data_IF_955612085908
#
_entry.id   IF_955612085908
#
_cell.length_a   1.000
_cell.length_b   1.000
_cell.length_c   1.000
_cell.angle_alpha   90.00
_cell.angle_beta   90.00
_cell.angle_gamma   90.00
#
_symmetry.space_group_name_H-M   'P 1'
#
loop_
_entity.id
_entity.type
_entity.pdbx_description
1 polymer ?
#
# COMPACT_ATOMS: atom_id res chain seq x y z
N UNK A 1 14.01 14.79 -0.81
CA UNK A 1 14.14 13.49 -0.18
C UNK A 1 14.17 12.83 -1.29
N UNK A 2 15.27 12.23 -1.98
CA UNK A 2 15.16 11.40 -3.41
C UNK A 2 15.40 10.19 -2.41
N UNK A 3 15.18 8.89 -2.90
CA UNK A 3 15.23 7.65 -2.87
C UNK A 3 16.64 7.15 -1.81
N UNK A 4 17.65 7.91 -2.78
CA UNK A 4 19.22 7.83 -2.50
C UNK A 4 19.22 8.66 -0.97
N UNK A 5 18.70 9.66 -0.84
CA UNK A 5 18.43 9.83 0.58
C UNK A 5 18.22 9.17 1.80
N UNK A 6 17.09 8.38 1.41
CA UNK A 6 16.38 7.22 2.21
C UNK A 6 17.47 6.31 2.29
N UNK A 7 18.11 5.54 1.84
CA UNK A 7 19.03 4.71 1.60
C UNK A 7 20.38 4.67 2.51
N UNK A 8 20.74 5.89 2.04
CA UNK A 8 21.96 6.63 3.05
C UNK A 8 21.46 7.12 4.47
N UNK A 9 20.21 6.78 4.86
CA UNK A 9 19.72 6.98 6.04
C UNK A 9 19.76 5.80 6.70
N UNK A 10 19.30 4.75 6.29
CA UNK A 10 19.31 3.23 6.90
C UNK A 10 20.41 2.49 7.06
N UNK A 11 21.35 2.40 8.11
CA UNK A 11 22.20 1.83 8.38
C UNK A 11 21.43 0.16 8.90
N UNK A 12 22.06 -0.35 8.11
CA UNK A 12 21.99 -2.07 8.57
C UNK A 12 22.10 -2.62 9.08
N UNK A 13 23.83 -2.15 10.43
CA UNK A 13 23.92 -2.55 11.46
C UNK A 13 22.74 -1.97 12.60
N UNK A 14 21.68 -1.25 12.36
CA UNK A 14 20.88 -0.83 12.84
C UNK A 14 19.42 -1.10 13.02
N UNK A 15 19.28 -2.29 12.13
CA UNK A 15 18.41 -3.29 12.71
C UNK A 15 17.84 -3.84 13.60
N UNK A 16 17.35 -2.94 15.01
CA UNK A 16 16.89 -3.59 16.15
C UNK A 16 15.68 -4.27 15.98
N UNK A 17 16.09 -5.45 16.61
CA UNK A 17 14.97 -6.65 17.05
C UNK A 17 14.63 -6.00 18.42
N UNK A 18 13.26 -5.42 18.53
CA UNK A 18 12.85 -4.36 19.66
C UNK A 18 12.51 -5.79 19.83
N UNK A 19 11.98 -6.83 19.85
CA UNK A 19 10.97 -8.00 20.06
C UNK A 19 10.73 -9.50 19.40
N UNK A 20 10.24 -10.37 19.99
CA UNK A 20 9.91 -11.42 19.15
C UNK A 20 8.88 -10.91 18.17
N UNK A 21 9.15 -10.95 17.01
CA UNK A 21 7.66 -10.76 15.62
C UNK A 21 8.12 -8.94 15.59
N UNK A 22 8.69 -7.97 15.99
CA UNK A 22 9.13 -6.41 15.97
C UNK A 22 10.25 -6.41 15.41
N UNK A 23 10.56 -5.69 14.60
CA UNK A 23 11.57 -4.96 13.20
C UNK A 23 11.65 -3.90 13.58
N UNK A 24 12.43 -3.14 14.00
CA UNK A 24 12.85 -1.65 13.65
C UNK A 24 14.20 -1.55 12.94
N UNK A 25 13.86 -0.09 12.15
CA UNK A 25 15.19 -0.40 11.27
C UNK A 25 14.81 1.25 11.30
N UNK A 26 16.19 1.98 12.24
CA UNK A 26 16.59 3.28 12.29
C UNK A 26 17.38 4.01 11.15
N UNK A 27 17.56 5.27 11.24
CA UNK A 27 18.47 6.00 10.76
C UNK A 27 19.95 5.92 11.49
N UNK A 28 20.89 6.31 10.59
CA UNK A 28 22.47 6.34 11.50
C UNK A 28 22.20 7.68 12.40
N UNK A 29 21.16 8.87 11.82
CA UNK A 29 20.56 9.83 13.55
C UNK A 29 19.89 9.41 14.36
N UNK A 30 19.28 7.98 14.40
CA UNK A 30 18.20 7.56 15.38
C UNK A 30 17.26 7.34 15.16
N UNK A 31 16.82 8.12 13.96
CA UNK A 31 15.46 8.29 13.52
C UNK A 31 14.82 7.09 12.76
N UNK A 32 13.32 6.87 13.48
CA UNK A 32 12.53 5.30 12.84
C UNK A 32 12.44 5.52 11.69
N UNK A 33 12.92 5.18 10.71
CA UNK A 33 12.47 4.38 9.07
C UNK A 33 11.33 3.43 9.22
N UNK A 34 11.81 2.08 9.21
CA UNK A 34 10.27 1.66 9.69
C UNK A 34 10.48 0.32 10.98
N UNK A 35 9.09 0.15 10.74
CA UNK A 35 8.66 -0.72 12.02
C UNK A 35 7.92 -1.81 10.94
N UNK A 36 8.08 -3.19 11.38
CA UNK A 36 7.88 -4.14 10.90
C UNK A 36 7.27 -5.27 11.82
N UNK A 37 6.15 -6.21 11.65
CA UNK A 37 5.42 -6.67 12.89
C UNK A 37 5.38 -8.13 12.07
N UNK A 38 5.86 -9.22 12.36
CA UNK A 38 5.86 -10.78 11.97
C UNK A 38 4.79 -11.01 12.63
N UNK A 39 3.57 -12.14 12.15
CA UNK A 39 2.70 -12.83 12.77
C UNK A 39 2.67 -14.09 12.48
N UNK A 40 2.48 -14.91 12.86
CA UNK A 40 2.21 -16.36 12.31
C UNK A 40 1.11 -16.91 12.11
N UNK A 41 0.27 -17.64 10.98
CA UNK A 41 -0.76 -17.71 10.53
C UNK A 41 -1.62 -18.60 12.40
N UNK A 42 -0.44 -19.21 12.86
CA UNK A 42 -1.14 -20.33 13.89
C UNK A 42 -1.39 -19.35 14.90
N UNK A 43 -0.92 -18.44 15.08
CA UNK A 43 -1.32 -17.37 16.40
C UNK A 43 -2.60 -16.17 16.05
N UNK A 44 -3.10 -16.24 15.22
CA UNK A 44 -3.59 -15.04 14.40
C UNK A 44 -5.05 -16.08 15.28
N UNK A 45 -6.23 -14.69 15.05
CA UNK A 45 -7.57 -15.29 16.00
C UNK A 45 -8.05 -15.12 14.59
N UNK A 46 -9.51 -15.95 14.41
CA UNK A 46 -10.07 -16.00 13.27
C UNK A 46 -10.31 -14.87 12.93
N UNK A 47 -10.69 -13.74 13.40
CA UNK A 47 -10.90 -12.22 12.65
C UNK A 47 -10.10 -11.45 12.12
N UNK A 48 -8.47 -12.37 12.24
CA UNK A 48 -7.39 -11.75 11.76
C UNK A 48 -7.07 -12.35 10.67
N UNK A 49 -7.55 -13.72 10.53
CA UNK A 49 -7.18 -14.70 9.56
C UNK A 49 -8.15 -14.25 8.15
N UNK A 50 -9.51 -13.60 8.61
CA UNK A 50 -10.60 -13.28 7.56
C UNK A 50 -10.27 -12.00 7.43
N UNK A 51 -10.11 -10.71 7.91
CA UNK A 51 -8.88 -9.46 7.31
C UNK A 51 -7.96 -10.08 6.47
N UNK A 52 -7.21 -11.22 6.23
CA UNK A 52 -6.00 -11.40 5.51
C UNK A 52 -6.94 -11.84 4.11
N UNK A 53 -7.66 -13.13 4.65
CA UNK A 53 -8.66 -13.51 3.54
C UNK A 53 -9.19 -12.35 2.54
N UNK A 54 -10.16 -11.27 3.42
CA UNK A 54 -11.02 -10.14 2.44
C UNK A 54 -9.44 -9.39 1.83
N UNK A 55 -8.72 -9.01 2.62
CA UNK A 55 -7.47 -8.13 1.87
C UNK A 55 -6.94 -9.08 0.80
N UNK A 56 -6.60 -10.32 0.46
CA UNK A 56 -6.09 -10.95 -0.24
C UNK A 56 -6.55 -11.31 -1.33
N UNK A 57 -8.23 -11.47 -1.26
CA UNK A 57 -9.35 -11.63 -2.50
C UNK A 57 -9.67 -10.68 -3.16
N UNK A 58 -9.40 -9.02 -1.86
CA UNK A 58 -9.73 -8.08 -2.93
C UNK A 58 -8.27 -7.88 -4.21
N UNK A 59 -7.00 -7.95 -3.48
CA UNK A 59 -5.81 -7.83 -4.39
C UNK A 59 -5.89 -8.87 -5.55
N UNK A 60 -6.49 -10.29 -5.18
CA UNK A 60 -6.83 -10.99 -6.38
C UNK A 60 -7.82 -10.34 -7.69
N UNK A 61 -8.42 -9.60 -7.07
CA UNK A 61 -9.54 -9.36 -7.89
C UNK A 61 -8.75 -8.05 -8.67
N UNK A 62 -8.75 -7.07 -8.13
CA UNK A 62 -7.74 -5.74 -8.57
C UNK A 62 -6.78 -6.12 -9.68
N UNK A 63 -6.54 -7.10 -9.39
CA UNK A 63 -5.66 -7.65 -10.80
C UNK A 63 -5.84 -7.09 -12.21
N UNK A 64 -7.36 -7.25 -12.35
CA UNK A 64 -8.13 -7.21 -13.71
C UNK A 64 -7.89 -5.62 -13.85
N UNK A 65 -7.55 -5.03 -13.34
CA UNK A 65 -7.80 -3.62 -13.52
C UNK A 65 -5.89 -3.01 -13.44
N UNK A 66 -4.97 -3.66 -13.53
CA UNK A 66 -3.83 -3.14 -13.62
C UNK A 66 -3.08 -4.35 -14.12
N UNK A 67 -2.10 -3.59 -14.95
CA UNK A 67 -1.05 -4.10 -15.39
C UNK A 67 0.19 -4.29 -14.58
N UNK A 68 0.86 -5.90 -14.41
CA UNK A 68 2.31 -6.68 -13.86
C UNK A 68 3.09 -5.23 -14.22
N UNK A 69 3.95 -4.91 -12.53
CA UNK A 69 5.13 -3.80 -13.22
C UNK A 69 6.09 -4.66 -13.63
N UNK A 70 6.36 -3.63 -15.38
CA UNK A 70 6.99 -5.03 -15.90
C UNK A 70 8.36 -4.53 -15.84
N UNK A 71 8.87 -3.13 -15.27
CA UNK A 71 10.03 -2.66 -15.52
C UNK A 71 11.17 -3.04 -14.35
N UNK A 72 10.77 -4.01 -13.90
CA UNK A 72 12.14 -4.76 -13.30
C UNK A 72 12.79 -5.75 -13.66
N UNK A 73 14.20 -4.97 -14.61
CA UNK A 73 15.22 -5.85 -15.09
C UNK A 73 16.00 -6.74 -14.49
N UNK A 74 15.28 -7.51 -13.27
CA UNK A 74 15.76 -8.10 -11.70
C UNK A 74 14.27 -9.32 -11.11
N UNK A 75 13.20 -8.96 -12.08
CA UNK A 75 12.12 -9.70 -12.09
C UNK A 75 12.74 -11.11 -12.59
N UNK A 76 12.36 -12.85 -11.79
CA UNK A 76 13.28 -13.58 -11.68
C UNK A 76 11.84 -14.76 -12.01
N UNK A 77 10.64 -14.43 -11.16
CA UNK A 77 9.55 -15.52 -11.45
C UNK A 77 8.44 -14.01 -10.90
N UNK A 78 6.94 -14.94 -11.54
CA UNK A 78 5.81 -14.45 -10.92
C UNK A 78 5.62 -12.53 -11.18
N UNK A 79 4.87 -12.25 -10.61
CA UNK A 79 4.40 -11.05 -10.98
C UNK A 79 4.42 -10.15 -9.67
N UNK A 80 4.42 -9.00 -9.98
CA UNK A 80 4.24 -7.71 -9.33
C UNK A 80 3.27 -6.74 -9.40
N UNK A 81 2.33 -6.15 -8.50
CA UNK A 81 1.20 -5.22 -8.67
C UNK A 81 1.17 -3.96 -8.43
N UNK A 82 0.68 -2.65 -8.48
CA UNK A 82 0.42 -1.97 -7.45
C UNK A 82 -0.95 -1.70 -7.66
N UNK A 83 -1.54 -0.59 -6.80
CA UNK A 83 -2.90 -0.23 -6.56
C UNK A 83 -2.86 1.17 -5.56
N UNK A 84 -3.91 1.76 -5.58
CA UNK A 84 -3.93 3.27 -5.09
C UNK A 84 -3.32 4.45 -5.67
N UNK A 85 -3.11 5.15 -4.65
CA UNK A 85 -2.50 6.20 -4.97
C UNK A 85 -1.20 6.01 -5.08
N UNK A 86 -0.39 6.87 -6.05
CA UNK A 86 0.78 7.49 -6.60
C UNK A 86 1.16 8.66 -7.02
N UNK A 87 2.71 9.14 -6.41
CA UNK A 87 2.84 10.42 -7.09
C UNK A 87 2.62 10.52 -8.45
N UNK A 88 2.02 11.39 -9.15
CA UNK A 88 2.11 11.87 -10.59
C UNK A 88 3.49 11.93 -11.04
N UNK A 89 3.76 11.13 -12.12
CA UNK A 89 4.93 11.81 -13.18
C UNK A 89 4.21 12.57 -14.42
N UNK A 90 3.23 12.96 -14.89
CA UNK A 90 2.84 13.54 -15.42
C UNK A 90 2.91 15.19 -14.93
N UNK A 91 3.78 15.78 -16.21
CA UNK A 91 3.70 17.42 -15.60
C UNK A 91 2.09 18.08 -15.44
N UNK A 92 2.54 18.68 -13.88
CA UNK A 92 1.16 19.57 -13.64
C UNK A 92 0.17 18.51 -13.48
N UNK A 93 0.27 17.49 -12.88
CA UNK A 93 -0.49 16.69 -12.02
C UNK A 93 0.50 16.00 -11.00
N UNK A 94 -0.33 16.07 -9.67
CA UNK A 94 0.07 16.09 -8.46
C UNK A 94 -0.03 14.57 -7.89
N UNK A 95 -1.25 13.54 -8.07
CA UNK A 95 -1.60 12.55 -7.47
C UNK A 95 -2.42 12.04 -8.96
N UNK A 96 -1.87 10.28 -8.93
CA UNK A 96 -2.70 9.60 -9.94
C UNK A 96 -3.17 7.70 -9.12
N UNK A 97 -3.74 7.56 -9.80
CA UNK A 97 -3.85 6.12 -9.77
C UNK A 97 -3.43 5.07 -10.07
N UNK A 98 -3.10 3.60 -9.61
CA UNK A 98 -2.58 3.24 -10.42
C UNK A 98 -3.75 2.24 -10.94
N UNK A 99 -3.60 1.91 -12.09
CA UNK A 99 -4.89 1.16 -13.30
C UNK A 99 -4.28 1.51 -14.32
N UNK A 100 -4.81 0.74 -15.53
CA UNK A 100 -4.42 0.50 -16.69
C UNK A 100 -6.07 0.96 -17.52
N UNK A 101 -5.68 1.85 -18.40
CA UNK A 101 -6.80 2.66 -18.43
C UNK A 101 -7.51 1.48 -19.38
N UNK A 102 -7.16 1.17 -20.53
CA UNK A 102 -7.79 -0.04 -21.08
C UNK A 102 -8.42 -1.40 -20.71
N UNK A 103 -7.66 -1.52 -19.63
CA UNK A 103 -8.34 -2.22 -18.65
C UNK A 103 -10.04 -1.77 -18.03
N UNK A 104 -9.65 -0.68 -17.49
CA UNK A 104 -10.73 -0.08 -16.86
C UNK A 104 -11.91 -0.14 -17.44
N UNK A 105 -11.32 0.63 -18.90
CA UNK A 105 -12.88 0.79 -19.93
C UNK A 105 -13.45 -0.50 -20.42
N UNK A 106 -12.36 -1.98 -20.53
CA UNK A 106 -13.20 -2.93 -21.06
C UNK A 106 -14.01 -3.39 -19.62
N UNK A 107 -13.70 -3.07 -18.56
CA UNK A 107 -14.57 -3.58 -17.41
C UNK A 107 -15.07 -2.78 -16.24
N UNK A 108 -15.71 -1.59 -17.06
CA UNK A 108 -16.65 -0.27 -16.43
C UNK A 108 -17.49 -0.84 -14.93
N UNK A 109 -18.19 -1.64 -15.58
CA UNK A 109 -19.46 -1.78 -14.25
C UNK A 109 -18.83 -2.89 -12.96
N UNK A 110 -17.75 -3.59 -13.40
CA UNK A 110 -16.82 -4.27 -12.76
C UNK A 110 -16.21 -2.99 -11.96
N UNK A 111 -15.30 -2.06 -12.10
CA UNK A 111 -14.86 -1.08 -12.01
C UNK A 111 -15.45 -0.10 -11.19
N UNK A 112 -16.95 0.03 -11.12
CA UNK A 112 -17.70 1.09 -10.22
C UNK A 112 -18.72 0.29 -9.30
N UNK A 113 -18.43 -1.10 -9.41
CA UNK A 113 -19.37 -1.94 -8.16
C UNK A 113 -18.57 -2.90 -6.73
N UNK A 114 -17.35 -1.91 -7.14
CA UNK A 114 -16.31 -2.46 -6.39
C UNK A 114 -16.70 -1.77 -4.72
N UNK A 115 -17.24 -0.27 -4.61
CA UNK A 115 -17.48 0.25 -3.32
C UNK A 115 -17.54 -0.16 -2.01
N UNK A 116 -18.04 -1.70 -1.32
CA UNK A 116 -18.23 -2.08 -0.82
C UNK A 116 -17.12 -2.66 -0.36
N UNK A 117 -16.33 -3.47 -1.16
CA UNK A 117 -14.93 -4.25 -1.05
C UNK A 117 -13.75 -2.85 -0.55
N UNK A 118 -13.73 -1.62 -1.06
CA UNK A 118 -12.94 -0.69 -1.14
C UNK A 118 -13.28 0.01 -0.12
N UNK A 119 -14.10 -0.26 0.83
CA UNK A 119 -14.29 0.60 2.22
C UNK A 119 -13.89 -0.54 3.20
N UNK A 120 -13.92 -1.55 3.24
CA UNK A 120 -14.11 -2.35 4.09
C UNK A 120 -12.06 -3.22 3.69
N UNK A 121 -11.43 -2.71 2.76
CA UNK A 121 -10.39 -2.64 3.27
C UNK A 121 -9.48 -1.68 2.87
N UNK A 122 -10.03 -0.62 2.86
CA UNK A 122 -9.21 1.28 3.45
C UNK A 122 -9.14 0.96 4.88
N UNK A 123 -10.48 0.43 5.71
CA UNK A 123 -10.67 0.15 7.02
C UNK A 123 -9.66 -1.08 7.43
N UNK A 124 -9.34 -2.14 6.83
CA UNK A 124 -8.84 -3.02 7.51
C UNK A 124 -7.03 -2.47 7.34
N UNK A 125 -6.67 -2.15 6.21
CA UNK A 125 -5.21 -1.65 6.09
C UNK A 125 -4.73 0.04 7.16
N UNK A 126 -6.38 0.90 6.85
CA UNK A 126 -6.33 1.96 8.21
C UNK A 126 -5.86 1.53 9.67
N UNK A 127 -6.97 0.45 10.22
CA UNK A 127 -6.17 -0.11 11.40
C UNK A 127 -5.20 -1.10 11.36
N UNK A 128 -4.63 -1.54 10.58
CA UNK A 128 -3.60 -2.04 10.66
C UNK A 128 -2.24 -1.24 10.99
N UNK A 129 -2.12 0.03 10.21
CA UNK A 129 -1.33 1.42 10.52
C UNK A 129 -1.70 1.96 11.82
N UNK A 130 -2.94 1.84 12.33
CA UNK A 130 -2.91 2.29 13.06
C UNK A 130 -2.69 1.59 14.29
N UNK A 131 -2.62 0.31 14.15
CA UNK A 131 -2.25 -0.43 15.36
C UNK A 131 -0.97 -0.66 15.66
N UNK A 132 0.18 -0.35 13.95
CA UNK A 132 1.94 -0.16 14.16
C UNK A 132 2.24 1.32 15.03
N UNK A 133 1.29 2.40 14.86
CA UNK A 133 0.89 3.80 15.25
C UNK A 133 0.23 4.54 15.47
N UNK A 134 -0.42 4.92 16.03
CA UNK A 134 -1.69 5.62 16.20
C UNK A 134 -1.43 7.18 15.62
N UNK A 135 -0.19 7.50 16.41
CA UNK A 135 0.26 8.89 15.71
C UNK A 135 1.26 9.00 14.61
N UNK A 136 1.56 8.10 14.25
CA UNK A 136 1.97 8.13 12.52
C UNK A 136 0.60 7.71 11.78
N UNK A 137 -0.02 6.90 12.22
CA UNK A 137 -1.55 7.08 11.32
C UNK A 137 -2.12 8.14 11.31
N UNK A 138 -2.19 9.07 12.64
CA UNK A 138 -2.93 10.82 12.40
C UNK A 138 -2.11 11.66 11.69
N UNK A 139 -0.79 11.57 11.52
CA UNK A 139 0.04 12.46 10.92
C UNK A 139 -0.26 12.25 9.64
N UNK A 140 0.32 10.86 8.99
CA UNK A 140 -0.20 10.23 7.57
C UNK A 140 -1.87 10.76 6.94
N UNK A 141 -2.81 11.05 7.89
CA UNK A 141 -4.07 10.94 7.57
C UNK A 141 -4.36 12.75 7.32
N UNK A 142 -3.76 13.07 8.21
CA UNK A 142 -3.92 14.88 7.81
C UNK A 142 -2.81 15.57 7.24
N UNK A 143 -1.75 14.45 6.38
CA UNK A 143 -1.42 14.80 5.21
C UNK A 143 -1.84 14.69 4.04
N UNK A 144 -2.82 13.26 4.10
CA UNK A 144 -3.59 12.90 2.91
C UNK A 144 -4.69 14.20 2.79
N UNK A 145 -5.00 14.63 3.68
CA UNK A 145 -6.52 15.60 3.86
C UNK A 145 -6.20 16.81 3.51
N UNK A 146 -4.67 17.48 3.97
CA UNK A 146 -4.01 18.93 3.38
C UNK A 146 -3.64 18.53 2.08
N UNK A 147 -3.77 17.34 1.72
CA UNK A 147 -3.00 17.13 0.28
C UNK A 147 -4.45 17.31 -1.11
N UNK A 148 -5.68 17.11 -0.17
CA UNK A 148 -7.26 16.74 -1.08
C UNK A 148 -6.90 15.11 -1.31
N UNK A 149 -6.09 14.22 -1.12
CA UNK A 149 -6.08 13.27 -1.88
C UNK A 149 -7.57 12.35 -0.85
N UNK A 150 -8.28 11.81 -1.67
CA UNK A 150 -9.58 10.66 -1.77
C UNK A 150 -9.43 9.98 -1.18
N UNK A 151 -10.26 9.37 -0.04
CA UNK A 151 -9.63 7.74 0.63
C UNK A 151 -9.95 6.90 -0.85
N UNK A 152 -9.18 5.49 -0.61
CA UNK A 152 -9.35 4.46 -0.98
C UNK A 152 -10.15 4.28 -1.85
N UNK A 153 -11.54 3.72 -0.89
CA UNK A 153 -13.01 3.92 -1.74
C UNK A 153 -13.55 5.16 -2.67
N UNK A 154 -13.44 6.31 -1.99
CA UNK A 154 -13.81 7.54 -2.72
C UNK A 154 -12.85 7.54 -4.29
N UNK A 155 -11.84 6.77 -4.60
CA UNK A 155 -11.17 7.40 -5.38
C UNK A 155 -11.54 6.47 -6.79
N UNK A 156 -12.00 5.32 -6.12
CA UNK A 156 -12.63 4.38 -7.15
C UNK A 156 -13.54 3.62 -7.29
N UNK A 157 -14.50 4.96 -6.85
CA UNK A 157 -16.41 5.14 -6.66
C UNK A 157 -16.56 5.97 -7.42
N UNK A 158 -17.24 6.29 -9.09
CA UNK A 158 -18.10 7.26 -9.57
C UNK A 158 -19.08 7.53 -8.17
N UNK A 159 -19.43 6.43 -7.10
CA UNK A 159 -20.63 6.99 -6.54
C UNK A 159 -20.60 7.77 -5.60
N UNK A 160 -21.67 8.48 -5.28
CA UNK A 160 -21.69 9.49 -3.92
C UNK A 160 -21.46 8.64 -2.46
N UNK A 161 -20.42 8.59 -2.11
CA UNK A 161 -20.26 8.16 -0.70
C UNK A 161 -19.87 9.50 -0.24
N UNK A 162 -21.02 10.28 0.46
CA UNK A 162 -20.59 11.54 1.07
C UNK A 162 -19.13 11.59 1.95
N UNK A 163 -18.46 12.77 1.76
CA UNK A 163 -17.18 13.18 2.13
C UNK A 163 -17.44 12.75 3.74
N UNK A 164 -18.24 12.50 4.88
CA UNK A 164 -18.27 12.42 6.12
C UNK A 164 -19.07 11.04 6.77
N UNK A 165 -18.56 9.76 5.67
CA UNK A 165 -18.66 8.15 5.95
C UNK A 165 -17.22 7.84 6.25
N UNK A 166 -17.10 7.66 7.40
CA UNK A 166 -15.91 6.23 7.63
C UNK A 166 -14.64 6.84 8.21
N UNK A 167 -14.53 6.14 9.38
CA UNK A 167 -13.20 6.65 10.08
C UNK A 167 -12.11 6.54 9.92
N UNK A 168 -11.95 5.17 8.34
CA UNK A 168 -10.71 5.00 7.86
C UNK A 168 -10.66 5.62 6.70
N UNK A 169 -10.52 6.62 6.30
CA UNK A 169 -10.25 7.02 5.30
C UNK A 169 -8.86 7.21 5.12
N UNK A 170 -8.10 6.09 4.50
CA UNK A 170 -7.04 5.93 4.33
C UNK A 170 -6.99 5.68 2.52
N UNK A 171 -5.70 6.43 2.20
CA UNK A 171 -5.02 5.87 0.95
C UNK A 171 -3.75 5.51 0.60
N UNK A 172 -4.17 4.50 0.55
CA UNK A 172 -2.80 3.69 0.52
C UNK A 172 -2.09 3.91 -0.74
N UNK A 173 -0.98 3.86 -1.35
CA UNK A 173 -0.31 3.01 -2.36
C UNK A 173 0.53 1.94 -1.57
N UNK A 174 -0.28 0.70 -2.45
CA UNK A 174 0.15 -0.53 -1.99
C UNK A 174 0.81 -1.41 -3.18
N UNK A 175 1.59 -2.05 -2.95
CA UNK A 175 2.09 -3.59 -3.78
C UNK A 175 1.75 -4.28 -3.31
N UNK A 176 1.41 -5.51 -4.35
CA UNK A 176 1.70 -6.83 -3.77
C UNK A 176 2.20 -7.43 -4.90
N UNK A 177 2.31 -9.06 -4.90
CA UNK A 177 3.01 -9.71 -5.45
C UNK A 177 2.17 -11.19 -5.66
N UNK A 178 2.27 -11.78 -6.82
CA UNK A 178 1.83 -13.22 -7.29
C UNK A 178 2.58 -14.46 -7.85
N UNK A 179 1.82 -15.23 -7.62
CA UNK A 179 2.25 -16.79 -8.15
C UNK A 179 4.22 -16.50 -7.84
N UNK A 180 4.59 -17.04 -6.64
CA UNK A 180 5.96 -17.22 -6.49
C UNK A 180 6.94 -16.01 -6.97
N UNK A 181 6.54 -15.12 -6.47
CA UNK A 181 7.80 -13.62 -7.07
C UNK A 181 8.75 -13.87 -6.67
N UNK A 182 9.74 -13.77 -7.65
CA UNK A 182 11.05 -13.40 -6.81
C UNK A 182 11.53 -12.52 -7.43
N UNK A 183 12.97 -11.92 -7.09
CA UNK A 183 13.60 -10.38 -7.18
C UNK A 183 14.67 -11.25 -7.51
N UNK A 184 15.99 -11.16 -8.06
CA UNK A 184 17.39 -10.79 -8.15
C UNK A 184 17.57 -9.68 -6.87
N UNK A 185 18.80 -9.49 -6.02
CA UNK A 185 19.15 -8.27 -5.01
C UNK A 185 19.47 -7.16 -6.57
N UNK A 186 18.96 -6.00 -6.23
CA UNK A 186 19.36 -5.35 -7.07
C UNK A 186 19.61 -3.80 -6.35
N UNK A 187 20.12 -2.94 -6.84
CA UNK A 187 20.72 -1.53 -6.50
C UNK A 187 20.09 -0.36 -7.38
N UNK A 188 18.74 0.16 -6.80
CA UNK A 188 18.13 1.21 -7.56
C UNK A 188 19.22 2.53 -8.02
N UNK A 189 19.72 2.94 -9.41
CA UNK A 189 19.94 3.91 -10.08
C UNK A 189 19.87 4.59 -10.12
N UNK A 190 18.33 4.97 -9.60
CA UNK A 190 17.46 6.17 -9.64
C UNK A 190 17.36 7.03 -8.47
N UNK A 191 18.18 6.42 -7.25
CA UNK A 191 17.88 6.94 -5.76
C UNK A 191 18.10 8.49 -5.53
#
# INVERSE_FOLDING_TARGET
MTPSEIWRLVDVNQIKRIHFGHMAIFSSTGLLIFLVEFRTFTTMSEVEVNKCNELSQFLFCKRIFTDPIATNEVLLEGFMFAIGWRKCSTKNEQFGLYGSLGKIENAKDEWRNQGANLSSVGRILGQSLQYVGDNLFQKIQNCYRSLGVLSFAQANCEANIPANQGAFKFAPALTFTMNGFKNSPHLDKDA
#
